data_IF_278185126485
#
_entry.id   IF_278185126485
#
_cell.length_a   1.000
_cell.length_b   1.000
_cell.length_c   1.000
_cell.angle_alpha   90.00
_cell.angle_beta   90.00
_cell.angle_gamma   90.00
#
_symmetry.space_group_name_H-M   'P 1'
#
loop_
_entity.id
_entity.type
_entity.pdbx_description
1 polymer ?
#
# COMPACT_ATOMS: atom_id res chain seq x y z
N UNK A 1 46.39 35.35 -36.63
CA UNK A 1 45.10 35.33 -36.39
C UNK A 1 44.50 34.04 -36.81
N UNK A 2 44.35 33.35 -35.62
CA UNK A 2 44.10 31.95 -35.92
C UNK A 2 42.31 31.75 -35.86
N UNK A 3 41.81 31.09 -36.66
CA UNK A 3 40.60 30.65 -36.89
C UNK A 3 40.21 29.67 -35.79
N UNK A 4 39.28 29.92 -34.97
CA UNK A 4 38.93 28.57 -33.93
C UNK A 4 37.65 28.12 -34.62
N UNK A 5 38.00 26.73 -35.21
CA UNK A 5 36.45 26.62 -35.95
C UNK A 5 35.32 25.64 -34.88
N UNK A 6 34.46 26.02 -34.61
CA UNK A 6 33.24 25.20 -33.33
C UNK A 6 32.85 24.49 -33.96
N UNK A 7 33.25 23.21 -34.06
CA UNK A 7 32.42 22.30 -34.30
C UNK A 7 31.06 22.02 -33.57
N UNK A 8 29.91 21.96 -34.06
CA UNK A 8 28.83 22.17 -33.94
C UNK A 8 28.71 19.96 -33.53
N UNK A 9 28.72 19.43 -33.07
CA UNK A 9 28.43 17.89 -32.47
C UNK A 9 26.82 17.68 -32.67
N UNK A 10 26.00 17.72 -33.38
CA UNK A 10 24.74 17.20 -32.99
C UNK A 10 24.12 16.05 -31.90
N UNK A 11 23.78 16.69 -30.85
CA UNK A 11 23.22 15.72 -30.10
C UNK A 11 22.41 14.83 -30.31
N UNK A 12 22.28 13.71 -30.83
CA UNK A 12 21.15 12.84 -31.06
C UNK A 12 20.16 12.59 -29.96
N UNK A 13 19.47 13.03 -29.61
CA UNK A 13 18.61 13.14 -28.41
C UNK A 13 18.08 11.25 -28.89
N UNK A 14 18.32 10.27 -28.55
CA UNK A 14 17.80 8.79 -28.76
C UNK A 14 16.13 8.64 -27.94
N UNK A 15 15.41 8.95 -28.66
CA UNK A 15 14.25 8.75 -28.05
C UNK A 15 13.61 7.36 -28.00
N UNK A 16 14.50 6.91 -27.10
CA UNK A 16 14.21 5.55 -26.53
C UNK A 16 12.33 5.73 -26.30
N UNK A 17 11.43 4.40 -27.74
CA UNK A 17 10.41 4.44 -27.01
C UNK A 17 10.39 3.71 -26.01
N UNK A 18 9.93 4.10 -24.96
CA UNK A 18 9.34 3.42 -23.76
C UNK A 18 8.15 2.32 -24.53
N UNK A 19 8.60 1.49 -24.51
CA UNK A 19 7.86 0.28 -24.73
C UNK A 19 7.17 -0.41 -23.50
N UNK A 20 5.66 -0.53 -23.83
CA UNK A 20 4.71 -0.63 -22.88
C UNK A 20 4.84 -1.92 -21.70
N UNK A 21 5.13 -2.04 -20.98
CA UNK A 21 4.92 -3.14 -20.30
C UNK A 21 4.26 -4.41 -20.14
N UNK A 22 4.78 -5.54 -20.73
CA UNK A 22 3.63 -6.31 -20.75
C UNK A 22 3.04 -7.10 -19.61
N UNK A 23 1.68 -7.73 -19.51
CA UNK A 23 1.60 -8.17 -18.66
C UNK A 23 2.28 -9.80 -18.17
N UNK A 24 2.39 -9.99 -16.85
CA UNK A 24 3.28 -11.20 -16.56
C UNK A 24 4.17 -10.87 -16.79
N UNK A 25 5.41 -10.25 -17.23
CA UNK A 25 6.42 -9.87 -17.31
C UNK A 25 7.27 -9.96 -15.97
N UNK A 26 8.10 -11.29 -16.01
CA UNK A 26 8.96 -11.23 -14.36
C UNK A 26 9.87 -10.15 -14.33
N UNK A 27 9.78 -9.55 -15.25
CA UNK A 27 11.18 -8.01 -14.80
C UNK A 27 10.53 -7.02 -15.15
N UNK A 28 8.91 -6.64 -15.35
CA UNK A 28 8.09 -5.96 -15.33
C UNK A 28 7.71 -5.09 -13.74
N UNK A 29 7.39 -4.14 -13.45
CA UNK A 29 7.18 -3.24 -12.48
C UNK A 29 5.58 -3.93 -11.92
N UNK A 30 4.74 -3.65 -12.80
CA UNK A 30 2.84 -4.14 -12.74
C UNK A 30 3.06 -5.41 -13.07
N UNK A 31 2.11 -6.34 -12.26
CA UNK A 31 1.84 -7.95 -12.84
C UNK A 31 0.94 -7.76 -13.78
N UNK A 32 -0.02 -7.14 -14.01
CA UNK A 32 -0.95 -6.70 -15.06
C UNK A 32 -0.05 -5.50 -16.27
N UNK A 33 1.40 -5.19 -16.64
CA UNK A 33 2.11 -4.30 -17.21
C UNK A 33 1.28 -2.83 -16.85
N UNK A 34 1.61 -2.19 -18.05
CA UNK A 34 1.22 -0.90 -18.60
C UNK A 34 -0.07 -0.71 -19.11
N UNK A 35 -0.99 -1.55 -19.29
CA UNK A 35 -2.49 -2.13 -20.23
C UNK A 35 -2.37 -1.44 -21.78
N UNK A 36 -1.31 -1.41 -22.37
CA UNK A 36 -0.66 -1.04 -23.61
C UNK A 36 -0.23 0.48 -23.47
N UNK A 37 0.12 1.18 -22.27
CA UNK A 37 0.60 2.19 -22.38
C UNK A 37 -0.55 3.06 -21.27
N UNK A 38 -2.08 2.71 -20.81
CA UNK A 38 -2.94 3.19 -21.08
C UNK A 38 -2.79 3.64 -18.82
N UNK A 39 -2.37 3.02 -18.47
CA UNK A 39 -1.96 2.87 -16.90
C UNK A 39 -1.12 4.16 -16.78
N UNK A 40 -0.18 4.38 -17.53
CA UNK A 40 1.11 5.29 -17.61
C UNK A 40 0.53 6.70 -18.20
N UNK A 41 -0.45 6.95 -19.26
CA UNK A 41 -1.33 7.87 -19.67
C UNK A 41 -2.33 8.66 -18.65
N UNK A 42 -3.06 7.73 -17.89
CA UNK A 42 -3.25 7.83 -16.95
C UNK A 42 -2.65 8.58 -15.65
N UNK A 43 -1.68 8.39 -15.42
CA UNK A 43 -0.76 8.91 -13.86
C UNK A 43 -0.22 9.94 -14.62
N UNK A 44 -0.33 10.55 -16.22
CA UNK A 44 0.38 11.42 -16.22
C UNK A 44 -0.93 12.50 -15.95
N UNK A 45 -2.35 12.12 -16.53
CA UNK A 45 -3.34 12.95 -16.50
C UNK A 45 -3.34 13.23 -14.75
N UNK A 46 -3.15 12.17 -14.25
CA UNK A 46 -3.26 12.63 -12.38
C UNK A 46 -4.12 11.19 -12.09
N UNK A 47 -4.19 10.30 -12.74
CA UNK A 47 -5.08 8.73 -11.81
C UNK A 47 -3.81 8.14 -11.95
N UNK A 48 -3.92 7.49 -10.86
CA UNK A 48 -3.26 6.58 -10.07
C UNK A 48 -3.89 4.94 -10.04
N UNK A 49 -3.58 4.10 -10.04
CA UNK A 49 -4.22 3.01 -9.49
C UNK A 49 -3.12 1.82 -8.94
N UNK A 50 -3.37 1.11 -7.68
CA UNK A 50 -2.83 0.69 -6.95
C UNK A 50 -3.88 -0.89 -6.76
N UNK A 51 -2.72 -2.07 -7.04
CA UNK A 51 -3.48 -3.34 -6.65
C UNK A 51 -2.41 -4.14 -6.05
N UNK A 52 -2.89 -4.84 -4.77
CA UNK A 52 -1.93 -5.46 -4.44
C UNK A 52 -2.50 -7.09 -4.16
N UNK A 53 -2.03 -8.01 -4.25
CA UNK A 53 -2.57 -9.28 -3.44
C UNK A 53 -1.68 -9.92 -2.58
N UNK A 54 -1.94 -9.67 -1.38
CA UNK A 54 -1.00 -10.82 -0.49
C UNK A 54 -2.03 -12.14 -0.01
N UNK A 55 -0.86 -13.06 0.07
CA UNK A 55 -1.43 -14.66 0.24
C UNK A 55 -0.35 -14.75 1.60
N UNK A 56 -0.87 -15.24 2.80
CA UNK A 56 0.05 -16.57 3.33
C UNK A 56 -0.51 -17.44 3.50
N UNK A 57 0.25 -18.70 4.16
CA UNK A 57 -0.28 -19.98 4.24
C UNK A 57 0.42 -20.28 5.34
N UNK A 58 -0.23 -20.96 6.60
CA UNK A 58 0.63 -21.45 7.62
C UNK A 58 0.12 -22.62 7.79
N UNK A 59 1.01 -23.40 8.76
CA UNK A 59 0.96 -24.70 8.94
C UNK A 59 1.39 -24.93 10.01
N UNK A 60 0.21 -25.64 11.19
CA UNK A 60 0.51 -26.22 12.37
C UNK A 60 1.24 -27.84 12.62
N UNK A 61 2.97 -27.61 12.32
CA UNK A 61 3.58 -28.92 12.69
C UNK A 61 3.37 -30.02 13.89
N UNK A 62 3.41 -29.01 15.13
CA UNK A 62 3.57 -29.41 16.22
C UNK A 62 2.91 -28.53 17.37
N UNK A 63 1.93 -29.61 18.55
CA UNK A 63 1.64 -28.67 19.49
C UNK A 63 0.25 -28.12 19.08
N UNK A 64 -0.08 -26.83 19.86
CA UNK A 64 -1.35 -26.42 19.49
C UNK A 64 -2.37 -27.13 20.11
N UNK A 65 -3.98 -26.55 19.61
CA UNK A 65 -5.26 -27.22 19.33
C UNK A 65 -5.64 -28.57 18.66
N UNK A 66 -4.55 -28.18 17.80
CA UNK A 66 -5.13 -29.15 16.38
C UNK A 66 -3.97 -29.32 15.82
N UNK A 67 -3.08 -29.92 16.23
CA UNK A 67 -1.42 -30.34 15.69
C UNK A 67 -2.08 -31.40 14.17
N UNK A 68 -1.19 -30.87 13.42
CA UNK A 68 -1.34 -31.46 12.29
C UNK A 68 -2.12 -31.07 11.30
N UNK A 69 -3.23 -30.10 11.58
CA UNK A 69 -4.61 -30.10 10.88
C UNK A 69 -3.46 -29.29 9.28
N UNK A 70 -4.56 -29.44 8.50
CA UNK A 70 -4.33 -28.69 7.21
C UNK A 70 -3.59 -27.36 6.71
N UNK A 71 -2.95 -26.87 6.32
CA UNK A 71 -2.78 -25.71 5.70
C UNK A 71 -4.13 -24.80 5.64
N UNK A 72 -3.85 -23.92 6.32
CA UNK A 72 -4.75 -22.47 5.95
C UNK A 72 -3.76 -21.39 5.55
N UNK A 73 -5.02 -20.88 4.71
CA UNK A 73 -4.43 -19.66 3.90
C UNK A 73 -5.51 -18.38 3.46
N UNK A 74 -4.99 -17.50 4.32
CA UNK A 74 -5.24 -16.44 4.23
C UNK A 74 -4.96 -15.47 2.83
N UNK A 75 -5.92 -14.69 2.44
CA UNK A 75 -5.31 -13.66 1.25
C UNK A 75 -5.76 -12.05 1.67
N UNK A 76 -5.31 -11.28 1.02
CA UNK A 76 -5.63 -9.78 1.56
C UNK A 76 -5.90 -9.23 -0.32
N UNK A 77 -6.67 -8.73 -1.40
CA UNK A 77 -7.15 -7.79 -2.10
C UNK A 77 -6.70 -6.55 -1.06
N UNK A 78 -6.17 -5.55 -2.04
CA UNK A 78 -5.81 -4.50 -1.65
C UNK A 78 -6.12 -3.43 -3.21
N UNK A 79 -6.94 -2.30 -3.39
CA UNK A 79 -7.53 -1.85 -4.46
C UNK A 79 -7.65 -0.26 -4.39
N UNK A 80 -6.56 0.35 -4.70
CA UNK A 80 -6.22 1.90 -4.28
C UNK A 80 -6.65 2.91 -5.67
N UNK A 81 -7.11 3.93 -5.19
CA UNK A 81 -6.89 5.40 -6.21
C UNK A 81 -5.95 6.36 -5.75
N UNK A 82 -5.34 7.06 -6.55
CA UNK A 82 -4.66 8.68 -5.87
C UNK A 82 -5.13 9.47 -7.42
N UNK A 83 -5.81 10.49 -6.89
CA UNK A 83 -6.10 11.54 -7.50
C UNK A 83 -4.89 13.13 -7.54
N UNK A 84 -4.62 13.55 -8.30
CA UNK A 84 -3.85 14.15 -8.29
C UNK A 84 -4.51 15.65 -8.82
N UNK A 85 -5.22 16.35 -8.21
CA UNK A 85 -6.26 17.43 -8.11
C UNK A 85 -5.49 18.70 -9.17
N UNK A 86 -4.69 18.67 -8.92
CA UNK A 86 -4.30 19.82 -9.47
C UNK A 86 -3.69 19.61 -11.31
N UNK A 87 -3.73 18.31 -11.32
CA UNK A 87 -3.60 18.08 -13.12
C UNK A 87 -5.10 17.78 -13.20
N UNK A 88 -5.97 17.32 -12.35
CA UNK A 88 -7.43 17.46 -12.85
C UNK A 88 -8.46 18.27 -12.69
N UNK A 89 -8.09 19.04 -12.23
CA UNK A 89 -8.81 19.95 -11.62
C UNK A 89 -8.34 21.79 -10.84
N UNK A 90 -6.70 22.07 -11.35
CA UNK A 90 -6.55 22.74 -11.27
C UNK A 90 -6.48 23.12 -9.75
N UNK A 91 -6.39 22.57 -8.81
CA UNK A 91 -6.81 22.33 -7.12
C UNK A 91 -4.70 22.18 -6.56
N UNK A 92 -4.38 23.30 -6.67
CA UNK A 92 -2.88 23.04 -6.55
C UNK A 92 -1.85 22.34 -5.08
N UNK A 93 -1.19 21.45 -5.51
CA UNK A 93 -0.88 20.43 -4.40
C UNK A 93 -2.10 19.88 -3.52
N UNK A 94 -3.35 19.66 -3.96
CA UNK A 94 -4.04 18.85 -3.36
C UNK A 94 -4.29 17.49 -4.38
N UNK A 95 -4.45 16.38 -3.09
CA UNK A 95 -4.71 15.03 -3.70
C UNK A 95 -6.04 14.06 -2.77
N UNK A 96 -6.49 13.46 -3.54
CA UNK A 96 -7.68 12.75 -3.36
C UNK A 96 -7.16 11.17 -3.22
N UNK A 97 -7.40 10.41 -2.19
CA UNK A 97 -7.01 8.73 -2.20
C UNK A 97 -7.75 8.04 -1.67
N UNK A 98 -7.85 6.97 -2.16
CA UNK A 98 -9.93 6.16 -1.95
C UNK A 98 -8.74 4.50 -1.87
N UNK A 99 -8.86 3.95 -0.95
CA UNK A 99 -8.41 2.55 -1.24
C UNK A 99 -9.76 1.54 -0.30
N UNK A 100 -10.23 0.57 -1.16
CA UNK A 100 -10.91 -0.52 -0.70
C UNK A 100 -10.30 -2.07 -0.43
N UNK A 101 -10.12 -2.41 0.68
CA UNK A 101 -9.36 -4.06 1.07
C UNK A 101 -10.55 -4.80 1.31
N UNK A 102 -9.88 -6.02 0.84
CA UNK A 102 -11.29 -7.29 0.79
C UNK A 102 -10.18 -8.25 1.65
N UNK A 103 -10.64 -9.29 2.71
CA UNK A 103 -9.73 -10.36 3.16
C UNK A 103 -10.43 -11.75 3.51
N UNK A 104 -9.78 -12.65 2.79
CA UNK A 104 -10.76 -14.29 2.75
C UNK A 104 -9.83 -14.84 3.94
N UNK A 105 -10.16 -16.30 3.88
CA UNK A 105 -9.63 -17.07 4.30
C UNK A 105 -9.53 -17.27 6.34
N UNK A 106 -8.93 -17.88 6.59
CA UNK A 106 -8.15 -18.63 8.20
C UNK A 106 -7.50 -18.37 8.65
N UNK A 107 -6.61 -17.27 10.06
CA UNK A 107 -5.96 -18.06 10.98
C UNK A 107 -5.25 -19.68 11.71
N UNK A 108 -4.24 -19.72 10.55
CA UNK A 108 -3.73 -20.92 11.57
C UNK A 108 -3.53 -20.76 12.96
N UNK A 109 -3.66 -19.15 13.29
CA UNK A 109 -3.19 -18.85 15.33
C UNK A 109 -4.39 -18.75 15.64
N UNK A 110 -5.46 -19.15 15.01
CA UNK A 110 -6.53 -18.82 15.70
C UNK A 110 -7.14 -20.40 15.94
N UNK A 111 -7.82 -20.86 15.03
CA UNK A 111 -8.05 -22.29 14.59
C UNK A 111 -7.13 -23.24 15.37
N UNK A 112 -5.79 -23.15 15.01
CA UNK A 112 -5.14 -24.65 15.35
C UNK A 112 -3.74 -23.92 16.38
N UNK A 113 -3.78 -23.10 16.88
CA UNK A 113 -2.29 -22.33 17.97
C UNK A 113 -3.23 -22.36 19.44
N UNK A 114 -3.70 -21.85 19.69
CA UNK A 114 -4.82 -20.76 20.56
C UNK A 114 -6.35 -20.59 20.57
N UNK A 115 -6.54 -20.92 19.76
CA UNK A 115 -8.29 -20.77 19.17
C UNK A 115 -8.24 -19.29 19.42
N UNK A 116 -9.56 -18.87 20.52
CA UNK A 116 -9.54 -17.55 20.86
C UNK A 116 -9.30 -16.94 21.70
N UNK A 117 -8.14 -17.61 22.60
CA UNK A 117 -7.51 -17.02 23.38
C UNK A 117 -6.25 -15.60 23.04
N UNK A 118 -6.00 -14.25 23.60
CA UNK A 118 -5.39 -13.34 23.35
C UNK A 118 -3.60 -14.26 22.57
N UNK A 119 -3.49 -13.83 21.73
CA UNK A 119 -1.93 -14.61 21.24
C UNK A 119 -1.11 -13.31 21.24
N UNK A 120 -0.22 -13.48 21.56
CA UNK A 120 1.08 -12.37 21.18
C UNK A 120 1.65 -12.24 19.62
N UNK A 121 1.12 -13.16 18.75
CA UNK A 121 1.84 -13.33 17.54
C UNK A 121 0.87 -14.11 16.74
N UNK A 122 0.28 -13.57 15.26
CA UNK A 122 0.24 -13.96 14.26
C UNK A 122 1.07 -14.63 13.38
N UNK A 123 0.51 -15.96 12.79
CA UNK A 123 1.65 -16.72 11.41
C UNK A 123 1.39 -15.77 10.36
N UNK A 124 -0.14 -15.33 10.55
CA UNK A 124 -0.19 -15.00 8.74
C UNK A 124 -0.43 -13.27 9.16
N UNK A 125 0.23 -12.94 8.38
CA UNK A 125 -0.27 -11.08 8.57
C UNK A 125 -1.42 -10.50 7.89
N UNK A 126 -2.34 -11.45 7.26
CA UNK A 126 -3.59 -11.17 6.93
C UNK A 126 -4.66 -12.05 7.06
N UNK A 127 -5.81 -12.37 7.54
CA UNK A 127 -6.76 -12.99 7.71
C UNK A 127 -7.94 -12.66 7.98
N UNK A 128 -8.99 -12.91 7.31
CA UNK A 128 -10.47 -12.61 8.02
C UNK A 128 -11.07 -12.83 9.26
N UNK A 129 -11.62 -11.93 9.98
CA UNK A 129 -12.23 -12.15 11.61
C UNK A 129 -13.50 -12.00 11.01
N UNK A 130 -13.61 -13.25 10.72
CA UNK A 130 -16.09 -12.97 11.11
C UNK A 130 -16.25 -11.73 10.50
N UNK A 131 -16.76 -12.03 9.50
CA UNK A 131 -17.43 -12.38 8.18
C UNK A 131 -17.54 -10.61 7.77
N UNK A 132 -16.15 -10.00 8.10
CA UNK A 132 -15.91 -8.66 7.74
C UNK A 132 -14.46 -8.88 6.36
N UNK A 133 -15.10 -9.52 4.73
CA UNK A 133 -14.34 -9.71 4.06
C UNK A 133 -14.49 -7.94 3.37
N UNK A 134 -14.79 -6.97 3.38
CA UNK A 134 -14.24 -5.85 2.63
C UNK A 134 -14.67 -4.50 3.76
N UNK A 135 -13.33 -3.39 3.32
CA UNK A 135 -13.68 -2.00 3.88
C UNK A 135 -13.39 -1.28 2.97
N UNK A 136 -13.84 -0.02 3.26
CA UNK A 136 -13.24 1.26 3.43
C UNK A 136 -12.06 1.64 3.84
N UNK A 137 -10.85 1.32 3.46
CA UNK A 137 -10.14 1.73 4.46
C UNK A 137 -8.88 3.01 4.31
N UNK A 138 -9.34 3.94 3.24
CA UNK A 138 -9.04 5.14 3.32
C UNK A 138 -9.92 5.80 2.22
N UNK A 139 -10.40 7.05 2.87
CA UNK A 139 -11.01 8.43 1.56
C UNK A 139 -10.28 9.14 2.46
N UNK A 140 -9.84 9.62 2.10
CA UNK A 140 -8.73 11.69 2.12
C UNK A 140 -8.72 12.20 1.12
N UNK A 141 -8.79 13.26 1.55
CA UNK A 141 -8.28 14.90 1.06
C UNK A 141 -7.03 15.06 1.42
N UNK A 142 -5.72 15.50 0.88
CA UNK A 142 -4.99 15.91 1.53
C UNK A 142 -4.17 17.27 0.97
N UNK A 143 -3.78 18.44 1.19
CA UNK A 143 -3.22 19.67 0.77
C UNK A 143 -2.43 19.68 1.09
N UNK A 144 -1.23 19.90 0.59
CA UNK A 144 0.10 19.92 0.63
C UNK A 144 0.70 21.57 0.29
N UNK A 145 1.32 22.30 1.35
CA UNK A 145 1.80 24.13 1.37
C UNK A 145 3.75 23.50 0.61
N UNK A 146 3.73 23.20 -0.20
CA UNK A 146 5.06 22.87 -0.29
C UNK A 146 6.24 24.12 0.05
N UNK A 147 5.87 25.32 0.01
CA UNK A 147 6.76 26.41 0.53
C UNK A 147 7.22 26.28 1.82
N UNK A 148 6.25 25.68 2.28
CA UNK A 148 6.40 26.08 4.06
C UNK A 148 6.37 24.68 4.77
N UNK A 149 6.71 23.62 3.98
CA UNK A 149 6.35 22.01 4.41
C UNK A 149 5.12 21.19 4.86
N UNK A 150 4.43 22.21 5.22
CA UNK A 150 3.15 21.61 5.43
C UNK A 150 2.31 21.05 5.17
N UNK A 151 1.72 19.81 5.51
CA UNK A 151 0.39 19.05 4.84
C UNK A 151 -0.45 18.90 5.54
N UNK A 152 -2.16 18.84 5.42
CA UNK A 152 -3.22 18.78 5.92
C UNK A 152 -4.14 17.41 5.57
N UNK A 153 -4.01 16.67 5.92
CA UNK A 153 -4.95 15.37 5.36
C UNK A 153 -6.45 15.41 6.08
N UNK A 154 -7.20 15.18 5.39
CA UNK A 154 -8.50 14.82 6.67
C UNK A 154 -9.37 13.58 5.57
N UNK A 155 -10.39 12.97 6.67
CA UNK A 155 -11.19 12.30 5.99
C UNK A 155 -11.14 10.78 6.99
N UNK A 156 -11.40 9.57 5.86
CA UNK A 156 -11.08 8.33 6.71
C UNK A 156 -9.81 7.56 6.40
N UNK A 157 -9.11 7.79 7.45
CA UNK A 157 -7.90 7.63 7.73
C UNK A 157 -7.53 6.29 8.76
N UNK A 158 -6.22 5.29 8.47
CA UNK A 158 -5.90 4.35 8.95
C UNK A 158 -4.48 5.02 9.70
N UNK A 159 -4.50 5.32 11.08
CA UNK A 159 -3.74 6.29 11.66
C UNK A 159 -2.09 5.55 11.45
N UNK A 160 -1.83 4.26 11.48
CA UNK A 160 -1.11 3.32 11.29
C UNK A 160 -0.17 3.96 10.31
N UNK A 161 -0.59 4.21 9.01
CA UNK A 161 0.26 4.37 8.28
C UNK A 161 0.55 5.62 7.91
N UNK A 162 0.67 6.56 8.74
CA UNK A 162 1.18 8.11 9.09
C UNK A 162 1.61 8.03 10.04
N UNK A 163 1.53 7.23 11.65
CA UNK A 163 2.43 7.87 12.61
C UNK A 163 2.97 6.21 12.73
N UNK A 164 3.24 5.04 12.04
CA UNK A 164 3.69 4.30 12.56
C UNK A 164 3.97 2.93 11.52
N UNK A 165 4.83 3.26 10.48
CA UNK A 165 5.48 2.67 9.19
C UNK A 165 6.49 2.28 9.60
N UNK A 166 6.63 1.00 9.34
CA UNK A 166 8.35 0.24 10.01
C UNK A 166 8.51 -0.48 8.70
N UNK A 167 9.31 -0.69 8.04
CA UNK A 167 10.02 -1.09 6.93
C UNK A 167 10.14 -2.66 7.23
N UNK A 168 9.36 -3.19 6.14
CA UNK A 168 8.98 -4.61 6.31
C UNK A 168 9.80 -5.22 5.00
N UNK A 169 10.32 -4.84 4.46
CA UNK A 169 11.10 -5.45 3.27
C UNK A 169 11.34 -6.53 3.54
N UNK A 170 11.51 -8.16 2.99
CA UNK A 170 11.79 -9.17 3.05
C UNK A 170 11.62 -9.78 4.61
N UNK A 171 10.54 -9.24 5.12
CA UNK A 171 10.19 -9.73 6.46
C UNK A 171 8.89 -10.70 5.97
N UNK A 172 8.86 -12.15 7.28
CA UNK A 172 7.04 -12.27 7.01
C UNK A 172 6.58 -11.44 7.80
N UNK A 173 5.30 -11.26 7.30
CA UNK A 173 4.13 -10.21 7.95
C UNK A 173 3.93 -10.80 9.16
N UNK A 174 4.75 -11.75 9.35
CA UNK A 174 4.31 -12.17 11.00
C UNK A 174 5.36 -11.45 12.10
N UNK A 175 6.34 -11.18 11.62
CA UNK A 175 7.80 -10.48 11.95
C UNK A 175 7.43 -9.10 11.98
N UNK A 176 6.75 -8.35 11.17
CA UNK A 176 6.29 -7.17 11.20
C UNK A 176 5.06 -6.75 12.18
N UNK A 177 5.60 -6.63 13.19
CA UNK A 177 4.22 -6.38 13.96
C UNK A 177 4.24 -4.67 14.18
N UNK A 178 3.19 -4.42 14.69
CA UNK A 178 2.79 -2.89 15.05
C UNK A 178 3.81 -3.03 16.30
N UNK A 179 4.47 -1.44 16.76
CA UNK A 179 5.08 -1.37 17.80
C UNK A 179 4.34 -0.90 19.03
N UNK A 180 4.79 -1.76 20.00
CA UNK A 180 3.89 -1.64 21.54
C UNK A 180 3.48 -0.30 21.56
N UNK A 181 2.74 -0.38 22.23
CA UNK A 181 1.78 0.70 22.86
C UNK A 181 0.67 1.05 21.57
N UNK A 182 0.30 0.56 20.40
CA UNK A 182 -0.36 0.55 19.51
C UNK A 182 -1.93 0.02 19.99
N UNK A 183 -2.32 -0.83 20.89
CA UNK A 183 -3.11 -1.22 21.15
C UNK A 183 -3.79 -0.25 22.25
N UNK A 184 -3.33 0.68 22.81
CA UNK A 184 -4.19 1.33 23.59
C UNK A 184 -5.16 1.98 23.64
N UNK A 185 -6.37 1.65 23.59
CA UNK A 185 -7.74 2.28 23.59
C UNK A 185 -8.20 1.97 21.93
N UNK A 186 -9.55 2.46 21.59
CA UNK A 186 -10.40 1.63 20.65
C UNK A 186 -9.76 2.69 19.27
N UNK A 187 -8.87 3.85 19.67
CA UNK A 187 -8.44 4.95 18.45
C UNK A 187 -7.31 4.54 17.61
N UNK A 188 -6.85 3.87 18.14
CA UNK A 188 -5.46 3.39 17.20
C UNK A 188 -5.07 2.13 16.65
N UNK A 189 -6.35 2.22 15.29
CA UNK A 189 -6.26 1.32 14.24
C UNK A 189 -5.37 1.24 13.18
N UNK A 190 -4.77 0.13 12.88
CA UNK A 190 -4.20 -0.41 11.62
C UNK A 190 -4.98 -0.69 10.71
N UNK A 191 -4.61 -0.32 9.46
CA UNK A 191 -5.11 -0.91 8.04
C UNK A 191 -5.24 -2.85 8.21
N UNK A 192 -6.72 -2.22 8.10
CA UNK A 192 -7.28 -2.11 6.71
C UNK A 192 -8.57 -1.35 7.82
N UNK A 193 -8.77 -0.98 9.15
CA UNK A 193 -9.24 -0.38 10.00
C UNK A 193 -9.33 1.18 9.42
N UNK A 194 -10.45 1.93 9.89
CA UNK A 194 -9.82 3.14 9.09
C UNK A 194 -10.92 4.57 9.98
N UNK A 195 -10.85 5.16 10.63
CA UNK A 195 -12.03 6.22 11.12
C UNK A 195 -11.77 7.49 10.62
N UNK A 196 -12.81 8.35 11.08
CA UNK A 196 -12.62 9.77 10.62
C UNK A 196 -11.75 10.16 11.56
N UNK A 197 -10.85 11.39 10.69
CA UNK A 197 -9.50 12.10 11.36
C UNK A 197 -9.24 12.93 10.34
N UNK A 198 -8.15 13.68 11.16
CA UNK A 198 -6.92 14.87 10.34
C UNK A 198 -6.07 14.54 10.87
N UNK A 199 -5.06 14.74 9.71
CA UNK A 199 -3.28 14.84 10.32
C UNK A 199 -3.01 16.06 9.59
N UNK A 200 -2.33 17.18 10.70
CA UNK A 200 -1.22 17.94 10.49
C UNK A 200 0.27 17.67 10.44
N UNK A 201 1.09 17.33 9.06
CA UNK A 201 2.44 17.39 8.95
C UNK A 201 3.23 18.46 8.61
N UNK A 202 4.19 18.61 9.28
CA UNK A 202 4.97 19.85 9.58
C UNK A 202 6.46 19.40 8.88
N UNK A 203 7.50 19.71 8.27
CA UNK A 203 8.86 19.18 8.21
C UNK A 203 9.55 20.37 8.70
N UNK A 204 10.73 19.87 9.62
CA UNK A 204 11.26 21.22 10.37
C UNK A 204 12.64 20.68 9.67
#
# INVERSE_FOLDING_TARGET
MKKLSLALLPFMVAMTSAQAESAFDPQGQYLLGDWDGKRTELAQQGIKFEANILTDTAYLAEGGRNEGADPLTSAQLWLGTQLDMEKLAGWDGVTVRAVATARQGQSTSVRDLQGNAPHMANVQGTFGRGNQDSRLSELSIEKTFKDQGLSIKAGRLGLGMDFNVMACDFASTAFCAAQMGKWQGNIWMNTPVSQWGARVKQQV
#
